data_IF_899427613229
#
_entry.id   IF_899427613229
#
_cell.length_a   1.000
_cell.length_b   1.000
_cell.length_c   1.000
_cell.angle_alpha   90.00
_cell.angle_beta   90.00
_cell.angle_gamma   90.00
#
_symmetry.space_group_name_H-M   'P 1'
#
loop_
_entity.id
_entity.type
_entity.pdbx_description
1 polymer ?
#
# COMPACT_ATOMS: atom_id res chain seq x y z
N UNK A 1 8.77 -6.67 -11.17
CA UNK A 1 9.09 -5.83 -11.58
C UNK A 1 8.35 -4.56 -10.86
N UNK A 2 9.87 -3.93 -9.96
CA UNK A 2 9.47 -2.39 -9.23
C UNK A 2 8.45 -1.35 -10.19
N UNK A 3 7.51 -0.91 -9.89
CA UNK A 3 6.88 -0.09 -10.89
C UNK A 3 7.22 1.13 -10.57
N UNK A 4 6.78 1.95 -9.21
CA UNK A 4 6.70 3.19 -8.20
C UNK A 4 7.63 2.77 -7.15
N UNK A 5 8.36 3.52 -6.61
CA UNK A 5 8.70 3.42 -5.14
C UNK A 5 9.31 4.85 -4.77
N UNK A 6 8.50 5.99 -4.07
CA UNK A 6 8.52 7.32 -3.51
C UNK A 6 7.67 7.75 -2.67
N UNK A 7 8.07 9.06 -1.99
CA UNK A 7 6.71 9.44 -1.37
C UNK A 7 5.51 9.99 -2.24
N UNK A 8 4.10 9.94 -1.87
CA UNK A 8 2.94 9.61 -2.48
C UNK A 8 3.00 10.74 -2.92
N UNK A 9 2.22 11.24 -4.44
CA UNK A 9 1.82 12.39 -5.06
C UNK A 9 0.42 12.29 -5.61
N UNK A 10 -0.72 12.55 -5.43
CA UNK A 10 -1.68 12.16 -6.49
C UNK A 10 -1.56 12.59 -7.39
N UNK A 11 -0.90 13.93 -8.43
CA UNK A 11 -0.32 13.60 -9.55
C UNK A 11 0.45 12.54 -10.45
N UNK A 12 1.35 12.16 -9.52
CA UNK A 12 2.46 10.93 -9.69
C UNK A 12 1.80 9.66 -10.07
N UNK A 13 0.87 9.79 -8.82
CA UNK A 13 -0.44 8.61 -9.27
C UNK A 13 -1.32 8.20 -9.98
N UNK A 14 -1.70 9.74 -10.43
CA UNK A 14 -2.56 9.42 -12.11
C UNK A 14 -1.72 9.28 -13.08
N UNK A 15 -0.49 9.69 -12.75
CA UNK A 15 0.20 8.72 -14.18
C UNK A 15 0.26 7.28 -14.36
N UNK A 16 -0.63 6.11 -13.65
CA UNK A 16 -0.16 4.84 -13.39
C UNK A 16 -1.93 4.52 -13.76
N UNK A 17 -2.51 5.28 -14.13
CA UNK A 17 -3.88 5.21 -14.50
C UNK A 17 -3.73 3.70 -15.47
N UNK A 18 -4.65 2.85 -15.47
CA UNK A 18 -4.32 1.98 -16.40
C UNK A 18 -4.07 0.60 -15.71
N UNK A 19 -3.08 0.62 -15.05
CA UNK A 19 -2.49 -0.44 -14.46
C UNK A 19 -3.22 -1.14 -12.87
N UNK A 20 -4.60 -0.55 -12.39
CA UNK A 20 -5.21 -1.53 -11.50
C UNK A 20 -6.60 -0.89 -11.69
N UNK A 21 -7.67 -1.25 -11.23
CA UNK A 21 -9.02 -1.15 -11.45
C UNK A 21 -9.37 0.45 -10.83
N UNK A 22 -10.18 1.25 -11.33
CA UNK A 22 -11.01 2.46 -10.87
C UNK A 22 -11.31 2.14 -9.49
N UNK A 23 -11.72 1.31 -8.47
CA UNK A 23 -12.20 0.89 -7.46
C UNK A 23 -10.81 0.84 -6.61
N UNK A 24 -9.53 0.31 -6.87
CA UNK A 24 -8.11 0.31 -6.03
C UNK A 24 -7.72 1.97 -5.85
N UNK A 25 -8.07 2.41 -7.55
CA UNK A 25 -7.96 3.96 -7.06
C UNK A 25 -8.42 4.71 -6.56
N UNK A 26 -9.84 4.11 -6.38
CA UNK A 26 -10.77 5.52 -5.43
C UNK A 26 -10.29 5.45 -3.78
N UNK A 27 -10.19 3.84 -3.71
CA UNK A 27 -9.77 3.56 -2.47
C UNK A 27 -8.68 4.42 -1.55
N UNK A 28 -7.59 3.94 -2.54
CA UNK A 28 -6.15 4.79 -2.68
C UNK A 28 -6.70 6.28 -2.22
N UNK A 29 -7.10 7.25 -3.00
CA UNK A 29 -7.32 8.21 -2.92
C UNK A 29 -8.33 8.86 -1.56
N UNK A 30 -9.61 7.97 -1.61
CA UNK A 30 -9.64 8.02 -0.38
C UNK A 30 -8.76 8.00 1.25
N UNK A 31 -8.07 7.18 1.32
CA UNK A 31 -7.04 6.78 2.08
C UNK A 31 -6.72 8.34 2.10
N UNK A 32 -6.02 8.69 1.07
CA UNK A 32 -5.38 10.14 1.39
C UNK A 32 -5.83 11.33 1.40
N UNK A 33 -6.93 11.25 1.09
CA UNK A 33 -7.74 12.69 1.08
C UNK A 33 -8.02 12.78 2.27
N UNK A 34 -8.83 11.50 3.65
CA UNK A 34 -9.09 11.22 4.49
C UNK A 34 -8.06 12.01 5.70
N UNK A 35 -7.00 11.85 5.51
CA UNK A 35 -5.32 11.86 6.91
C UNK A 35 -4.51 13.36 5.82
N UNK A 36 -4.99 14.45 5.46
CA UNK A 36 -4.56 15.26 4.80
C UNK A 36 -3.14 15.68 5.40
N UNK A 37 -3.17 15.00 6.72
CA UNK A 37 -1.66 15.54 7.80
C UNK A 37 -0.71 14.55 8.14
N UNK A 38 -1.45 13.72 7.49
CA UNK A 38 -0.19 11.91 7.02
C UNK A 38 0.69 12.02 5.80
N UNK A 39 1.60 11.77 6.21
CA UNK A 39 2.43 11.79 4.70
C UNK A 39 2.67 10.28 4.23
N UNK A 40 2.41 9.74 2.93
CA UNK A 40 2.26 8.72 2.10
C UNK A 40 3.53 8.59 1.40
N UNK A 41 4.08 6.96 1.52
CA UNK A 41 4.86 6.33 0.70
C UNK A 41 4.56 5.54 0.19
N UNK A 42 4.55 4.98 -1.20
CA UNK A 42 4.41 4.36 -1.75
C UNK A 42 5.04 3.66 -2.61
N UNK A 43 4.89 1.58 -2.73
CA UNK A 43 5.60 1.09 -3.77
C UNK A 43 5.02 0.19 -4.68
N UNK A 44 4.96 0.31 -5.86
CA UNK A 44 3.94 -0.56 -6.54
C UNK A 44 4.89 -1.50 -7.15
N UNK A 45 4.58 -3.33 -7.09
CA UNK A 45 5.21 -4.14 -7.55
C UNK A 45 4.18 -4.78 -8.46
N UNK A 46 4.78 -5.24 -9.75
CA UNK A 46 4.29 -6.36 -10.37
C UNK A 46 4.55 -7.84 -10.18
N UNK A 47 3.99 -8.58 -10.00
CA UNK A 47 4.55 -10.20 -10.02
C UNK A 47 3.18 -11.05 -10.94
N UNK A 48 3.19 -10.84 -12.46
CA UNK A 48 2.03 -11.12 -13.00
C UNK A 48 1.98 -12.65 -12.30
N UNK A 49 0.78 -12.88 -12.48
CA UNK A 49 -0.77 -12.51 -12.76
C UNK A 49 -1.09 -11.24 -11.67
N UNK A 50 -0.49 -11.04 -10.51
CA UNK A 50 -0.99 -9.99 -9.43
C UNK A 50 0.09 -8.62 -9.83
N UNK A 51 -0.59 -7.37 -9.12
CA UNK A 51 0.37 -5.98 -8.89
C UNK A 51 -0.14 -6.12 -7.43
N UNK A 52 0.95 -5.28 -6.81
CA UNK A 52 0.98 -5.38 -5.63
C UNK A 52 1.21 -4.00 -5.28
N UNK A 53 -0.05 -3.19 -4.34
CA UNK A 53 0.73 -1.66 -4.06
C UNK A 53 0.69 -2.01 -2.54
N UNK A 54 1.96 -0.99 -1.98
CA UNK A 54 2.07 -0.72 -0.52
C UNK A 54 2.12 0.44 -0.44
N UNK A 55 1.22 0.84 0.53
CA UNK A 55 1.45 2.29 1.01
C UNK A 55 1.30 2.53 2.72
N UNK A 56 2.50 2.84 2.66
CA UNK A 56 2.66 3.38 3.86
C UNK A 56 1.78 4.98 4.67
N UNK A 57 1.31 5.13 5.32
CA UNK A 57 0.37 6.03 6.19
C UNK A 57 1.72 6.57 7.45
N UNK A 58 2.30 8.01 7.66
CA UNK A 58 2.95 8.05 8.78
C UNK A 58 2.34 9.11 8.82
N UNK A 59 1.60 9.23 10.04
CA UNK A 59 0.93 10.40 11.07
C UNK A 59 1.91 11.25 12.18
N UNK A 60 2.78 12.03 11.76
CA UNK A 60 3.31 12.62 12.96
C UNK A 60 2.69 13.17 14.26
N UNK A 61 2.01 13.95 13.61
CA UNK A 61 0.84 14.51 14.99
C UNK A 61 0.11 13.42 15.94
N UNK A 62 -0.40 12.15 15.34
CA UNK A 62 -1.27 11.43 15.97
C UNK A 62 -0.24 10.55 16.22
N UNK A 63 0.92 10.63 16.14
CA UNK A 63 2.46 9.39 16.28
C UNK A 63 1.50 8.11 15.98
N UNK A 64 1.05 7.98 14.98
CA UNK A 64 0.87 6.49 14.07
C UNK A 64 1.64 6.22 13.25
N UNK A 65 1.62 5.08 12.55
CA UNK A 65 2.22 4.50 10.93
C UNK A 65 1.51 3.06 10.90
N UNK A 66 0.65 3.35 9.54
CA UNK A 66 -0.17 2.17 8.77
C UNK A 66 0.12 2.29 7.74
N UNK A 67 -0.06 0.68 7.66
CA UNK A 67 0.47 -0.06 6.47
C UNK A 67 -0.68 -0.61 5.69
N UNK A 68 -1.29 0.31 4.66
CA UNK A 68 -2.03 -0.47 3.37
C UNK A 68 -1.49 -1.59 2.44
N UNK A 69 -1.62 -1.93 2.23
CA UNK A 69 -1.71 -3.12 1.22
C UNK A 69 -2.83 -3.77 0.49
N UNK A 70 -2.54 -3.60 -1.00
CA UNK A 70 -3.19 -4.01 -2.08
C UNK A 70 -2.93 -4.97 -2.72
N UNK A 71 -3.90 -5.94 -3.37
CA UNK A 71 -3.13 -7.08 -3.77
C UNK A 71 -4.64 -6.78 -4.93
N UNK A 72 -4.47 -6.48 -6.50
CA UNK A 72 -5.14 -7.28 -7.15
C UNK A 72 -4.76 -7.80 -8.51
N UNK A 73 -5.84 -8.78 -8.90
CA UNK A 73 -6.00 -9.43 -9.91
C UNK A 73 -5.72 -8.54 -11.42
N UNK A 74 -4.89 -9.17 -12.42
CA UNK A 74 -5.10 -8.20 -13.52
C UNK A 74 -6.14 -9.22 -14.60
N UNK A 75 -6.75 -10.12 -14.11
CA UNK A 75 -7.46 -11.02 -14.97
C UNK A 75 -9.08 -10.71 -14.86
N UNK A 76 -9.23 -9.83 -13.53
CA UNK A 76 -10.78 -9.81 -12.90
C UNK A 76 -10.36 -8.41 -12.63
N UNK A 77 -11.87 -7.71 -11.87
CA UNK A 77 -11.45 -6.50 -10.94
C UNK A 77 -11.64 -6.37 -9.23
N UNK A 78 -11.73 -7.94 -9.22
CA UNK A 78 -10.98 -8.15 -7.57
C UNK A 78 -10.30 -8.01 -7.25
N UNK A 79 -9.87 -6.92 -5.80
CA UNK A 79 -8.76 -6.92 -5.41
C UNK A 79 -8.92 -7.08 -3.13
N UNK A 80 -7.91 -7.39 -3.07
CA UNK A 80 -7.98 -7.24 -1.58
C UNK A 80 -7.19 -5.90 -1.06
N UNK A 81 -7.97 -5.66 0.08
CA UNK A 81 -6.99 -4.53 0.82
C UNK A 81 -7.13 -4.85 2.29
N UNK A 82 -5.80 -4.29 3.12
CA UNK A 82 -5.89 -4.51 4.02
C UNK A 82 -4.68 -3.21 4.67
N UNK A 83 -5.19 -3.22 6.13
CA UNK A 83 -4.33 -1.93 6.94
C UNK A 83 -4.08 -2.46 8.15
N UNK A 84 -2.62 -2.35 8.15
CA UNK A 84 -1.84 -2.82 9.39
C UNK A 84 -0.94 -2.37 10.03
N UNK A 85 -1.42 -2.16 11.29
CA UNK A 85 0.07 -0.95 12.64
C UNK A 85 1.32 -1.67 11.93
N UNK A 86 2.06 -0.15 11.66
CA UNK A 86 3.28 -0.84 11.85
C UNK A 86 3.93 -1.73 13.12
N UNK A 87 3.82 -1.47 13.84
CA UNK A 87 4.00 -2.39 15.28
C UNK A 87 3.42 -4.15 15.56
N UNK A 88 2.54 -4.54 14.49
CA UNK A 88 1.74 -5.76 14.02
C UNK A 88 2.81 -6.30 12.98
N UNK A 89 2.83 -5.38 12.10
CA UNK A 89 4.05 -6.20 10.99
C UNK A 89 5.54 -6.64 11.45
N UNK A 90 5.79 -5.18 12.96
CA UNK A 90 7.22 -5.44 13.24
C UNK A 90 6.89 -7.32 14.26
N UNK A 91 5.95 -7.09 15.19
CA UNK A 91 5.55 -8.14 15.88
C UNK A 91 5.39 -9.79 14.88
N UNK A 92 4.69 -9.52 13.94
CA UNK A 92 4.71 -11.05 12.94
C UNK A 92 6.34 -11.19 12.47
N UNK A 93 6.87 -10.12 12.01
CA UNK A 93 8.41 -10.43 11.80
C UNK A 93 9.19 -11.24 12.50
N UNK A 94 8.98 -10.55 13.42
CA UNK A 94 10.12 -10.85 14.72
C UNK A 94 9.28 -12.60 14.88
N UNK A 95 8.03 -13.35 15.11
CA UNK A 95 7.40 -13.87 15.35
C UNK A 95 7.65 -15.12 14.20
N UNK A 96 7.79 -14.51 12.75
CA UNK A 96 8.59 -15.53 11.68
C UNK A 96 10.30 -15.64 11.61
N UNK A 97 10.64 -15.00 12.19
CA UNK A 97 11.89 -15.22 12.65
C UNK A 97 12.74 -16.14 13.79
N UNK A 98 11.67 -16.37 14.57
CA UNK A 98 11.60 -17.30 15.72
C UNK A 98 11.24 -18.57 15.23
N UNK A 99 10.63 -18.70 14.21
CA UNK A 99 10.38 -20.09 13.36
C UNK A 99 11.57 -20.25 12.03
N UNK A 100 12.73 -19.18 12.32
CA UNK A 100 13.37 -19.43 11.28
C UNK A 100 12.82 -19.58 10.05
N UNK A 101 11.71 -18.61 9.83
CA UNK A 101 11.02 -18.72 8.01
C UNK A 101 11.38 -17.54 7.40
N UNK A 102 11.90 -16.84 7.96
CA UNK A 102 12.59 -15.39 7.48
C UNK A 102 13.92 -14.78 8.04
#
# INVERSE_FOLDING_TARGET
MLIYDQEFSVSTFTLLDGLFSDYVRQEILDIVESNPTSRFCCQIDDKDPNTYIYLIEHNQAEAYTLCHFFSTDRIGDDYLHQSIPLEHIHAFEQFASHLSLV
#
